data_IF_583590832807
#
_entry.id   IF_583590832807
#
_cell.length_a   1.000
_cell.length_b   1.000
_cell.length_c   1.000
_cell.angle_alpha   90.00
_cell.angle_beta   90.00
_cell.angle_gamma   90.00
#
_symmetry.space_group_name_H-M   'P 1'
#
loop_
_entity.id
_entity.type
_entity.pdbx_description
1 polymer ?
#
# COMPACT_ATOMS: atom_id res chain seq x y z
N UNK A 1 10.63 -5.80 4.33
CA UNK A 1 11.18 -4.87 5.27
C UNK A 1 10.02 -3.27 4.96
N UNK A 2 10.11 -2.40 6.19
CA UNK A 2 9.22 -1.62 6.93
C UNK A 2 10.13 -0.57 6.53
N UNK A 3 10.70 0.12 6.05
CA UNK A 3 11.97 1.57 6.40
C UNK A 3 12.49 1.28 7.73
N UNK A 4 13.71 1.96 8.13
CA UNK A 4 14.58 2.10 9.28
C UNK A 4 13.83 2.69 9.80
N UNK A 5 13.74 4.32 9.63
CA UNK A 5 12.82 5.30 10.17
C UNK A 5 11.31 5.31 10.64
N UNK A 6 10.72 4.10 10.11
CA UNK A 6 9.30 4.37 9.77
C UNK A 6 8.48 5.40 9.31
N UNK A 7 9.67 6.26 8.50
CA UNK A 7 8.69 7.51 7.90
C UNK A 7 7.84 7.62 7.05
N UNK A 8 6.85 8.28 6.40
CA UNK A 8 5.91 8.25 5.66
C UNK A 8 7.11 8.82 4.02
N UNK A 9 6.75 7.79 3.10
CA UNK A 9 7.32 8.14 1.96
C UNK A 9 7.12 9.28 0.92
N UNK A 10 6.01 10.27 1.58
CA UNK A 10 5.50 11.37 1.30
C UNK A 10 6.32 12.65 1.33
N UNK A 11 7.12 12.24 2.98
CA UNK A 11 7.66 13.20 3.73
C UNK A 11 9.02 12.77 3.45
N UNK A 12 9.28 12.27 1.71
CA UNK A 12 11.17 12.04 1.64
C UNK A 12 11.26 12.21 0.55
N UNK A 13 12.72 12.76 -0.03
CA UNK A 13 12.82 12.67 -1.12
C UNK A 13 13.21 11.13 -1.95
N UNK A 14 13.37 11.05 -2.93
CA UNK A 14 14.13 9.72 -3.81
C UNK A 14 15.48 9.41 -3.35
N UNK A 15 16.11 10.49 -2.97
CA UNK A 15 17.38 10.37 -2.35
C UNK A 15 17.17 9.59 -0.95
N UNK A 16 16.87 10.63 -0.57
CA UNK A 16 16.38 10.72 1.68
C UNK A 16 15.66 9.27 1.39
N UNK A 17 15.43 8.32 0.68
CA UNK A 17 14.17 7.35 0.85
C UNK A 17 15.37 6.34 0.04
N UNK A 18 16.04 6.14 -0.41
CA UNK A 18 17.26 5.65 -0.71
C UNK A 18 18.18 5.41 0.00
N UNK A 19 18.82 6.49 1.01
CA UNK A 19 19.48 6.51 1.90
C UNK A 19 18.49 5.58 3.69
N UNK A 20 17.52 5.55 3.75
CA UNK A 20 16.84 4.70 4.70
C UNK A 20 16.79 3.46 4.33
N UNK A 21 16.50 3.11 2.91
CA UNK A 21 16.01 1.69 2.35
C UNK A 21 17.26 0.84 1.94
N UNK A 22 18.32 1.27 1.46
CA UNK A 22 19.40 0.27 1.42
C UNK A 22 20.48 -0.16 2.59
N UNK A 23 20.79 1.01 3.02
CA UNK A 23 21.69 0.24 4.31
C UNK A 23 20.67 -0.37 5.49
N UNK A 24 19.66 -0.19 5.86
CA UNK A 24 18.97 -1.25 6.46
C UNK A 24 18.06 -2.37 5.60
N UNK A 25 17.82 -2.63 4.37
CA UNK A 25 17.87 -3.68 3.90
C UNK A 25 19.50 -4.68 4.14
N UNK A 26 20.32 -4.28 3.43
CA UNK A 26 21.63 -4.96 4.35
C UNK A 26 21.34 -5.38 5.06
N UNK A 27 21.23 -4.62 6.25
CA UNK A 27 21.54 -4.72 7.48
C UNK A 27 20.39 -5.76 8.41
N UNK A 28 19.58 -5.95 7.80
CA UNK A 28 18.88 -7.08 8.03
C UNK A 28 19.00 -8.27 7.28
N UNK A 29 19.76 -8.23 6.04
CA UNK A 29 20.40 -9.13 5.54
C UNK A 29 21.43 -10.65 6.39
N UNK A 30 22.29 -8.97 6.78
CA UNK A 30 23.50 -9.39 7.53
C UNK A 30 22.98 -9.55 8.43
N UNK A 31 22.07 -9.57 9.91
CA UNK A 31 21.24 -10.18 10.72
C UNK A 31 21.14 -11.63 10.96
N UNK A 32 20.10 -11.84 9.58
CA UNK A 32 18.84 -13.01 9.37
C UNK A 32 19.50 -13.84 8.35
N UNK A 33 20.67 -13.87 7.83
CA UNK A 33 21.03 -14.68 6.95
C UNK A 33 20.34 -14.77 5.61
N UNK A 34 18.88 -13.97 5.56
CA UNK A 34 18.40 -14.16 4.53
C UNK A 34 18.34 -13.09 3.35
N UNK A 35 18.00 -13.26 2.42
CA UNK A 35 17.79 -12.39 1.54
C UNK A 35 16.15 -11.51 1.78
N UNK A 36 16.38 -10.11 1.93
CA UNK A 36 14.79 -9.50 1.66
C UNK A 36 14.78 -9.00 0.62
N UNK A 37 13.38 -9.27 0.06
CA UNK A 37 12.89 -9.81 -1.05
C UNK A 37 11.77 -8.24 -1.41
N UNK A 38 11.07 -8.41 0.17
CA UNK A 38 9.73 -7.18 -0.20
C UNK A 38 10.33 -6.27 1.25
N UNK A 39 9.37 -5.33 0.43
CA UNK A 39 9.08 -4.05 0.67
C UNK A 39 7.80 -4.08 0.72
N UNK A 40 7.37 -3.06 2.41
CA UNK A 40 6.27 -2.53 2.50
C UNK A 40 6.03 -1.06 3.36
N UNK A 41 5.90 0.32 2.41
CA UNK A 41 6.05 1.51 3.19
C UNK A 41 5.09 1.91 4.51
N UNK A 42 5.80 2.45 5.57
CA UNK A 42 5.02 2.95 6.38
C UNK A 42 3.76 3.67 6.04
N UNK A 43 2.79 3.35 6.84
CA UNK A 43 1.76 3.82 6.85
C UNK A 43 0.68 3.19 5.20
N UNK A 44 1.33 2.70 4.40
CA UNK A 44 0.92 2.37 3.08
C UNK A 44 1.04 4.01 2.40
N UNK A 45 2.20 4.29 2.39
CA UNK A 45 2.75 6.03 1.98
C UNK A 45 3.26 6.09 0.56
N UNK A 46 2.76 4.15 -0.46
CA UNK A 46 3.43 4.42 -1.58
C UNK A 46 1.79 4.80 -2.16
N UNK A 47 1.87 5.62 -3.25
CA UNK A 47 0.27 6.71 -4.11
C UNK A 47 0.73 7.27 -5.54
N UNK A 48 0.13 7.94 -5.70
CA UNK A 48 0.17 8.24 -7.18
C UNK A 48 1.61 9.14 -7.36
N UNK A 49 1.39 10.13 -5.93
CA UNK A 49 2.23 10.98 -6.11
C UNK A 49 4.04 10.74 -5.50
N UNK A 50 3.77 9.48 -4.98
CA UNK A 50 4.74 9.24 -4.71
C UNK A 50 5.53 7.33 -5.57
N UNK A 51 5.01 7.63 -6.58
CA UNK A 51 5.18 6.49 -7.49
C UNK A 51 6.75 5.90 -7.59
N UNK A 52 7.81 6.87 -7.92
CA UNK A 52 9.00 6.77 -7.61
C UNK A 52 9.79 6.03 -6.74
N UNK A 53 9.05 6.35 -5.39
CA UNK A 53 9.60 5.22 -4.43
C UNK A 53 9.09 3.87 -5.00
N UNK A 54 8.79 3.30 -5.80
CA UNK A 54 9.09 1.61 -6.64
C UNK A 54 9.98 1.73 -7.30
N UNK A 55 10.05 3.12 -8.13
CA UNK A 55 12.01 3.42 -8.71
C UNK A 55 13.08 2.56 -7.93
N UNK A 56 13.24 3.48 -6.76
CA UNK A 56 13.82 3.18 -5.79
C UNK A 56 14.33 2.21 -5.33
N UNK A 57 13.02 1.65 -4.93
CA UNK A 57 12.99 -0.02 -4.68
C UNK A 57 13.55 -1.18 -5.31
N UNK A 58 13.51 -0.97 -6.65
CA UNK A 58 13.95 -1.89 -7.27
C UNK A 58 15.39 -1.69 -7.91
N UNK A 59 15.70 -0.51 -7.94
CA UNK A 59 17.16 0.14 -7.75
C UNK A 59 17.59 -0.70 -6.96
N UNK A 60 17.32 -0.86 -5.57
CA UNK A 60 18.55 -1.01 -4.52
C UNK A 60 18.12 -2.89 -4.30
N UNK A 61 17.35 -3.56 -5.15
CA UNK A 61 17.27 -4.54 -5.59
C UNK A 61 15.86 -5.74 -4.57
N UNK A 62 14.89 -5.12 -4.48
CA UNK A 62 13.88 -5.67 -3.84
C UNK A 62 12.86 -6.15 -5.18
N UNK A 63 12.11 -7.35 -4.99
CA UNK A 63 11.35 -7.91 -6.19
C UNK A 63 10.02 -7.53 -6.25
N UNK A 64 10.00 -7.22 -4.75
CA UNK A 64 8.38 -6.88 -4.46
C UNK A 64 8.12 -6.19 -3.80
N UNK A 65 6.75 -5.39 -3.14
CA UNK A 65 5.99 -4.27 -3.04
C UNK A 65 4.61 -4.52 -2.42
N UNK A 66 4.20 -4.46 -1.11
CA UNK A 66 3.12 -4.25 -0.84
C UNK A 66 2.48 -3.21 0.17
N UNK A 67 2.56 -1.91 -0.79
CA UNK A 67 2.46 -0.75 -0.30
C UNK A 67 0.93 -0.18 -0.88
N UNK A 68 0.36 -0.32 -1.79
CA UNK A 68 -0.17 0.17 -2.93
C UNK A 68 -1.51 -0.41 -1.98
N UNK A 69 -2.63 0.30 -1.53
CA UNK A 69 -4.01 0.25 -0.72
C UNK A 69 -4.70 1.11 -1.77
N UNK A 70 -5.70 0.18 -2.61
CA UNK A 70 -6.63 0.29 -3.65
C UNK A 70 -7.94 1.09 -2.91
N UNK A 71 -7.72 2.33 -2.30
CA UNK A 71 -8.79 2.95 -1.38
C UNK A 71 -8.56 4.27 -1.60
N UNK A 72 -9.74 4.97 -1.63
CA UNK A 72 -9.57 6.62 -1.52
C UNK A 72 -9.56 6.19 0.00
N UNK A 73 -8.62 7.07 0.48
CA UNK A 73 -8.36 7.26 1.68
C UNK A 73 -7.73 9.41 1.74
N UNK A 74 -8.09 9.67 3.04
CA UNK A 74 -7.32 11.01 3.38
C UNK A 74 -5.94 10.87 3.43
N UNK A 75 -5.10 10.23 4.27
CA UNK A 75 -3.73 10.04 4.63
C UNK A 75 -2.93 9.51 3.32
N UNK A 76 -3.54 8.28 2.84
CA UNK A 76 -3.12 7.39 1.99
C UNK A 76 -3.79 6.83 1.12
N UNK A 77 -3.60 5.97 0.05
CA UNK A 77 -4.26 5.19 -0.91
C UNK A 77 -4.20 5.60 -2.37
N UNK A 78 -4.67 4.90 -3.14
CA UNK A 78 -4.27 4.50 -5.10
C UNK A 78 -5.77 4.48 -5.43
N UNK A 79 -6.74 5.25 -5.74
CA UNK A 79 -7.96 4.89 -6.46
C UNK A 79 -8.02 4.73 -7.28
N UNK A 80 -8.23 3.44 -8.39
CA UNK A 80 -8.42 2.93 -9.17
C UNK A 80 -7.20 2.07 -9.48
N UNK A 81 -6.10 1.10 -8.59
CA UNK A 81 -5.36 0.75 -8.82
C UNK A 81 -5.72 -0.51 -8.66
N UNK A 82 -5.28 -1.40 -9.24
CA UNK A 82 -5.50 -3.04 -9.48
C UNK A 82 -5.32 -3.56 -8.38
N UNK A 83 -6.30 -4.74 -8.32
CA UNK A 83 -6.02 -5.39 -6.68
C UNK A 83 -5.72 -6.37 -7.16
N UNK A 84 -5.10 -7.62 -7.57
CA UNK A 84 -5.13 -8.62 -8.36
C UNK A 84 -2.79 -8.16 -7.87
N UNK A 85 -2.52 -9.47 -7.22
CA UNK A 85 -1.22 -9.47 -7.23
C UNK A 85 -0.16 -9.88 -9.13
N UNK A 86 0.62 -8.15 -9.23
CA UNK A 86 1.27 -8.51 -10.65
C UNK A 86 2.35 -7.76 -11.16
N UNK A 87 2.94 -7.69 -11.98
CA UNK A 87 4.12 -7.22 -12.06
C UNK A 87 3.76 -5.79 -12.98
N UNK A 88 4.38 -4.93 -12.23
CA UNK A 88 4.40 -3.49 -12.74
C UNK A 88 5.95 -2.96 -13.62
N UNK A 89 5.44 -2.77 -14.57
CA UNK A 89 6.39 -1.92 -15.16
C UNK A 89 6.68 -0.33 -15.48
N UNK A 90 8.09 0.02 -14.79
CA UNK A 90 8.17 1.03 -14.33
C UNK A 90 8.65 2.24 -15.19
N UNK A 91 8.52 3.52 -15.11
CA UNK A 91 8.96 4.45 -16.51
C UNK A 91 10.74 4.16 -16.94
N UNK A 92 11.33 3.26 -16.05
CA UNK A 92 12.91 3.36 -16.29
C UNK A 92 12.74 2.07 -16.99
N UNK A 93 11.36 1.43 -17.24
CA UNK A 93 12.13 -0.14 -17.89
C UNK A 93 12.03 -1.41 -17.40
N UNK A 94 12.47 -0.66 -15.57
CA UNK A 94 12.53 -2.10 -14.66
C UNK A 94 11.09 -2.33 -14.25
N UNK A 95 11.18 -3.82 -13.97
CA UNK A 95 10.05 -4.39 -13.58
C UNK A 95 9.74 -4.57 -11.46
N UNK A 96 8.41 -4.49 -10.84
CA UNK A 96 8.86 -4.99 -9.88
C UNK A 96 7.21 -5.62 -9.61
N UNK A 97 6.65 -6.19 -8.78
CA UNK A 97 5.81 -6.83 -8.44
C UNK A 97 4.92 -6.43 -7.28
N UNK A 98 3.64 -6.00 -7.62
CA UNK A 98 3.13 -5.09 -6.33
C UNK A 98 1.88 -6.41 -6.09
N UNK A 99 1.48 -6.46 -4.75
CA UNK A 99 1.00 -7.05 -4.30
C UNK A 99 -0.44 -6.35 -3.57
N UNK A 100 -1.15 -5.60 -3.72
CA UNK A 100 -1.45 -4.76 -3.12
C UNK A 100 -2.99 -4.95 -1.98
N UNK A 101 -2.80 -4.25 -1.49
CA UNK A 101 -3.71 -4.40 0.21
C UNK A 101 -5.14 -4.87 -0.15
N UNK A 102 -5.48 -6.21 0.30
CA UNK A 102 -7.14 -6.25 0.41
C UNK A 102 -7.86 -5.33 0.39
N UNK A 103 -8.60 -5.44 -0.03
CA UNK A 103 -10.34 -4.44 -0.62
C UNK A 103 -11.59 -5.59 -1.05
N UNK A 104 -12.02 -4.71 -0.29
CA UNK A 104 -13.90 -5.58 -0.98
C UNK A 104 -14.12 -4.38 -1.40
N UNK A 105 -15.10 -4.52 -3.05
CA UNK A 105 -16.53 -2.94 -3.58
C UNK A 105 -17.61 -3.55 -2.64
N UNK A 106 -17.97 -2.39 -1.93
CA UNK A 106 -19.57 -2.04 -1.87
C UNK A 106 -19.80 -0.85 -2.32
N UNK A 107 -20.76 -0.91 -2.65
CA UNK A 107 -21.99 0.26 -3.23
C UNK A 107 -20.89 1.00 -4.20
N UNK A 108 -19.94 0.76 -5.36
CA UNK A 108 -18.78 1.07 -6.20
C UNK A 108 -17.95 1.41 -5.28
N UNK A 109 -17.99 1.33 -3.90
CA UNK A 109 -16.58 1.49 -3.40
C UNK A 109 -15.61 0.53 -2.99
N UNK A 110 -14.19 0.82 -2.93
CA UNK A 110 -13.28 -0.24 -2.23
C UNK A 110 -13.40 -0.29 -1.23
N UNK A 111 -13.73 -0.33 -0.25
CA UNK A 111 -13.69 -0.72 1.49
C UNK A 111 -12.17 -1.56 1.92
N UNK A 112 -11.32 -1.13 2.79
CA UNK A 112 -10.66 -1.31 3.42
C UNK A 112 -10.98 -2.75 4.35
N UNK A 113 -10.32 -4.09 4.32
CA UNK A 113 -11.01 -4.72 4.90
C UNK A 113 -9.65 -5.79 6.00
N UNK A 114 -8.17 -5.37 5.69
CA UNK A 114 -6.98 -5.70 5.68
C UNK A 114 -6.02 -5.08 7.22
N UNK A 115 -6.58 -6.16 8.20
CA UNK A 115 -5.69 -5.95 9.15
C UNK A 115 -5.71 -4.87 10.13
N UNK A 116 -4.47 -4.93 10.50
CA UNK A 116 -4.90 -3.31 11.57
C UNK A 116 -5.84 -3.19 12.54
N UNK A 117 -6.29 -1.73 12.70
CA UNK A 117 -7.50 -1.15 12.52
C UNK A 117 -8.86 -1.55 12.27
N UNK A 118 -8.70 -2.21 10.91
CA UNK A 118 -10.03 -2.77 10.78
C UNK A 118 -10.71 -4.16 11.13
N UNK A 119 -9.29 -4.95 11.42
CA UNK A 119 -9.40 -5.92 12.31
C UNK A 119 -9.88 -5.72 13.33
N UNK A 120 -9.57 -5.02 14.67
CA UNK A 120 -9.30 -4.36 15.52
C UNK A 120 -10.90 -3.88 15.58
N UNK A 121 -11.62 -3.44 14.75
CA UNK A 121 -12.89 -2.48 14.87
C UNK A 121 -14.07 -3.82 14.27
N UNK A 122 -13.64 -3.68 13.27
CA UNK A 122 -14.60 -4.93 12.45
C UNK A 122 -15.09 -6.24 13.34
N UNK A 123 -16.31 -6.72 13.21
CA UNK A 123 -17.14 -7.69 13.78
C UNK A 123 -15.92 -9.02 13.14
N UNK A 124 -16.05 -9.97 13.89
CA UNK A 124 -15.07 -11.32 13.54
C UNK A 124 -16.18 -11.75 11.81
N UNK A 125 -17.49 -11.85 12.02
CA UNK A 125 -18.48 -11.67 10.83
C UNK A 125 -17.91 -11.08 9.90
N UNK A 126 -17.79 -10.02 9.66
CA UNK A 126 -17.01 -8.78 8.70
C UNK A 126 -16.33 -9.18 8.24
N UNK A 127 -15.09 -9.56 9.16
CA UNK A 127 -13.66 -9.99 8.32
C UNK A 127 -13.86 -11.31 7.93
N UNK A 128 -14.05 -11.97 8.27
CA UNK A 128 -14.67 -13.88 7.65
C UNK A 128 -15.57 -13.31 6.28
N UNK A 129 -16.37 -12.50 6.29
CA UNK A 129 -17.55 -12.25 4.86
C UNK A 129 -15.85 -11.51 4.28
N UNK A 130 -15.51 -10.60 4.38
CA UNK A 130 -14.55 -10.23 3.30
C UNK A 130 -13.17 -11.08 3.37
N UNK A 131 -12.67 -11.91 4.13
CA UNK A 131 -11.48 -12.61 3.37
C UNK A 131 -12.26 -13.69 2.41
N UNK A 132 -13.19 -13.93 2.92
CA UNK A 132 -13.92 -15.36 1.90
C UNK A 132 -14.16 -14.55 0.30
N UNK A 133 -14.53 -13.41 0.51
CA UNK A 133 -15.04 -12.67 -0.60
C UNK A 133 -13.44 -12.26 -1.87
N UNK A 134 -13.06 -11.85 -1.44
CA UNK A 134 -11.39 -11.44 -1.47
C UNK A 134 -11.08 -13.01 -2.20
N UNK A 135 -10.94 -13.94 -1.28
CA UNK A 135 -10.66 -15.34 -1.61
C UNK A 135 -11.44 -15.63 -2.62
N UNK A 136 -12.36 -15.55 -2.73
CA UNK A 136 -12.75 -16.37 -3.92
C UNK A 136 -12.54 -16.06 -5.49
N UNK A 137 -11.45 -14.81 -5.45
CA UNK A 137 -11.47 -14.32 -6.78
C UNK A 137 -9.73 -14.68 -6.78
N UNK A 138 -8.74 -14.03 -5.62
CA UNK A 138 -7.82 -13.73 -6.06
C UNK A 138 -6.84 -13.59 -3.91
N UNK A 139 -5.81 -14.24 -3.64
CA UNK A 139 -5.61 -14.35 -2.48
C UNK A 139 -5.36 -12.74 -1.46
N UNK A 140 -5.75 -13.11 -0.15
CA UNK A 140 -6.29 -12.17 0.29
C UNK A 140 -4.79 -11.79 1.39
N UNK A 141 -4.67 -10.65 1.61
CA UNK A 141 -3.68 -10.38 2.64
C UNK A 141 -4.29 -9.28 3.56
N UNK A 142 -3.76 -10.30 4.62
CA UNK A 142 -3.98 -9.97 6.35
C UNK A 142 -2.70 -9.17 6.34
N UNK A 143 -2.37 -8.40 8.08
CA UNK A 143 -1.43 -8.21 8.89
C UNK A 143 -2.26 -7.31 9.80
N UNK A 144 -0.95 -7.79 11.02
CA UNK A 144 -1.35 -7.97 12.28
C UNK A 144 0.10 -6.84 12.55
N UNK A 145 -0.24 -5.94 14.12
CA UNK A 145 1.04 -5.66 14.35
C UNK A 145 1.25 -6.30 15.66
N UNK A 146 2.49 -6.95 16.57
CA UNK A 146 2.87 -7.49 17.74
C UNK A 146 2.60 -6.35 18.90
N UNK A 147 2.06 -5.42 18.53
CA UNK A 147 1.46 -4.87 19.78
C UNK A 147 -0.12 -4.85 19.79
N UNK A 148 -0.65 -5.23 18.95
CA UNK A 148 -1.77 -5.57 18.91
C UNK A 148 -2.55 -6.68 19.63
N UNK A 149 -1.90 -7.66 19.77
CA UNK A 149 -2.07 -8.66 20.44
C UNK A 149 -1.12 -8.65 21.83
N UNK A 150 -0.27 -7.69 22.20
CA UNK A 150 0.43 -7.69 23.59
C UNK A 150 -0.24 -6.75 24.60
N UNK A 151 -0.38 -7.32 25.58
CA UNK A 151 -1.56 -7.01 26.15
C UNK A 151 -0.90 -7.01 27.95
N UNK A 152 -1.17 -6.21 29.15
CA UNK A 152 -1.68 -4.84 28.65
C UNK A 152 -0.82 -4.03 27.87
N UNK A 153 -1.34 -2.62 27.76
CA UNK A 153 -0.37 -1.80 27.05
C UNK A 153 0.03 -0.54 27.73
N UNK A 154 1.39 0.01 27.93
CA UNK A 154 1.68 0.98 28.13
C UNK A 154 1.17 2.38 28.45
N UNK A 155 0.88 2.79 29.35
CA UNK A 155 0.31 4.37 29.84
C UNK A 155 0.49 5.39 29.31
N UNK A 156 -0.24 6.02 28.57
CA UNK A 156 -0.21 7.15 27.65
C UNK A 156 0.17 8.56 29.02
N UNK A 157 1.51 9.12 28.43
CA UNK A 157 1.60 10.12 29.39
C UNK A 157 1.70 11.15 28.37
N UNK A 158 0.41 12.62 29.04
CA UNK A 158 0.47 13.58 27.94
C UNK A 158 0.54 14.93 29.28
N UNK A 159 0.99 14.76 29.78
CA UNK A 159 1.39 16.34 30.89
C UNK A 159 2.20 17.32 30.31
N UNK A 160 3.01 16.80 29.14
CA UNK A 160 3.95 17.81 28.85
C UNK A 160 3.25 17.89 27.55
N UNK A 161 1.99 17.80 27.05
CA UNK A 161 1.88 18.24 25.98
C UNK A 161 0.56 19.54 26.34
N UNK A 162 0.41 20.24 25.47
CA UNK A 162 -0.64 21.22 25.31
C UNK A 162 -2.09 20.85 25.01
N UNK A 163 -2.91 21.58 25.51
CA UNK A 163 -4.29 20.84 25.49
C UNK A 163 -4.67 20.34 24.91
N UNK A 164 -4.37 21.04 23.04
CA UNK A 164 -5.60 20.55 22.37
C UNK A 164 -4.39 19.08 21.66
N UNK A 165 -3.31 19.60 21.64
CA UNK A 165 -2.70 17.90 21.55
C UNK A 165 -2.93 16.79 22.25
N UNK A 166 -3.01 17.15 23.61
CA UNK A 166 -2.88 16.11 24.74
C UNK A 166 -4.39 15.18 23.93
N UNK A 167 -5.30 16.38 23.97
CA UNK A 167 -7.03 16.07 23.60
C UNK A 167 -6.62 14.63 22.27
N UNK A 168 -6.08 14.83 21.23
CA UNK A 168 -5.49 14.08 20.41
C UNK A 168 -4.73 13.10 20.31
N UNK A 169 -3.83 13.17 20.93
CA UNK A 169 -3.33 11.74 21.54
C UNK A 169 -4.27 10.82 22.48
N UNK A 170 -4.87 11.69 23.44
CA UNK A 170 -6.27 10.58 24.27
C UNK A 170 -6.94 9.68 23.23
N UNK A 171 -7.65 10.74 22.60
CA UNK A 171 -8.78 10.19 21.33
C UNK A 171 -7.48 9.24 20.37
N UNK A 172 -6.57 9.37 19.63
CA UNK A 172 -6.09 8.38 19.43
C UNK A 172 -5.70 7.32 19.92
N UNK A 173 -5.30 7.30 21.41
CA UNK A 173 -4.69 6.11 22.62
C UNK A 173 -5.95 5.43 22.38
N UNK A 174 -7.20 5.84 22.79
CA UNK A 174 -8.22 5.30 23.19
C UNK A 174 -8.74 4.04 21.38
N UNK A 175 -8.92 5.22 20.65
CA UNK A 175 -8.98 3.85 19.56
C UNK A 175 -7.78 3.04 19.73
N UNK A 176 -6.97 2.79 19.49
CA UNK A 176 -6.18 2.35 19.50
C UNK A 176 -6.14 1.16 20.64
N UNK A 177 -6.75 1.28 22.28
CA UNK A 177 -6.94 0.48 22.82
C UNK A 177 -8.62 -0.62 22.29
N UNK A 178 -9.67 0.68 21.81
CA UNK A 178 -10.74 -0.08 21.61
C UNK A 178 -10.53 -1.16 20.71
N UNK A 179 -11.46 -2.21 21.49
CA UNK A 179 -11.59 -3.50 20.84
C UNK A 179 -10.28 -3.94 20.61
N UNK A 180 -9.30 -3.96 21.38
CA UNK A 180 -8.01 -4.69 20.91
C UNK A 180 -7.86 -5.95 21.52
N UNK A 181 -8.46 -6.21 22.45
CA UNK A 181 -8.79 -7.44 23.38
C UNK A 181 -9.56 -8.88 22.62
N UNK A 182 -10.08 -8.25 20.87
CA UNK A 182 -10.87 -9.41 20.35
C UNK A 182 -9.79 -9.41 19.40
N UNK A 183 -8.39 -9.08 19.04
CA UNK A 183 -7.65 -9.53 18.21
C UNK A 183 -6.97 -10.67 17.88
N UNK A 184 -6.67 -11.23 18.77
CA UNK A 184 -5.95 -12.31 19.25
C UNK A 184 -6.43 -13.63 18.94
N UNK A 185 -8.07 -13.87 19.73
CA UNK A 185 -9.35 -14.29 19.30
C UNK A 185 -9.93 -14.31 17.82
N UNK A 186 -9.42 -13.50 17.01
CA UNK A 186 -9.96 -12.81 15.72
C UNK A 186 -9.28 -13.62 14.66
N UNK A 187 -7.68 -13.47 15.56
CA UNK A 187 -6.24 -13.96 14.54
C UNK A 187 -6.44 -15.94 14.74
N UNK A 188 -6.86 -15.87 15.84
CA UNK A 188 -6.33 -17.83 15.67
C UNK A 188 -7.85 -18.22 14.95
N UNK A 189 -9.67 -17.74 15.08
CA UNK A 189 -10.49 -17.72 13.93
C UNK A 189 -10.24 -18.20 13.34
N UNK A 190 -9.47 -16.97 12.74
CA UNK A 190 -8.96 -16.67 10.78
C UNK A 190 -7.69 -18.40 10.52
N UNK A 191 -7.02 -18.15 11.27
CA UNK A 191 -5.99 -19.33 11.53
C UNK A 191 -6.47 -20.67 11.05
N UNK A 192 -7.67 -20.87 11.69
CA UNK A 192 -8.38 -22.52 12.01
C UNK A 192 -8.98 -22.52 10.64
N UNK A 193 -9.49 -21.40 10.01
CA UNK A 193 -10.89 -21.41 8.84
C UNK A 193 -9.80 -21.04 7.49
N UNK A 194 -8.87 -20.45 7.46
CA UNK A 194 -8.33 -20.10 5.97
C UNK A 194 -7.03 -20.88 6.41
N UNK A 195 -6.52 -20.88 4.67
CA UNK A 195 -4.83 -21.29 4.48
C UNK A 195 -4.08 -20.07 4.45
N UNK A 196 -2.56 -19.75 4.75
CA UNK A 196 -2.44 -18.56 4.80
C UNK A 196 -0.77 -19.07 4.49
N UNK A 197 -0.15 -18.65 3.77
CA UNK A 197 1.46 -18.66 3.75
C UNK A 197 2.03 -16.71 3.60
N UNK A 198 3.37 -16.96 3.70
CA UNK A 198 4.25 -15.95 3.63
C UNK A 198 3.74 -15.20 2.26
N UNK A 199 4.10 -13.84 2.57
CA UNK A 199 3.65 -13.37 1.05
C UNK A 199 4.23 -13.79 -0.56
N UNK A 200 6.11 -13.37 0.03
CA UNK A 200 6.76 -14.24 -1.14
C UNK A 200 6.51 -15.49 -1.44
N UNK A 201 5.96 -16.55 -0.67
CA UNK A 201 5.49 -17.61 -1.19
C UNK A 201 4.23 -17.47 -2.37
N UNK A 202 3.22 -16.63 -1.41
CA UNK A 202 1.70 -16.51 -2.85
C UNK A 202 2.11 -15.69 -3.89
N UNK A 203 3.08 -14.93 -3.85
CA UNK A 203 3.59 -13.99 -5.05
C UNK A 203 4.22 -15.21 -6.15
N UNK A 204 5.07 -15.80 -5.32
CA UNK A 204 5.57 -17.11 -6.32
C UNK A 204 4.55 -18.04 -6.65
N UNK A 205 3.87 -18.54 -5.99
CA UNK A 205 3.02 -19.61 -6.44
C UNK A 205 1.72 -18.75 -7.44
N UNK A 206 1.25 -17.51 -7.25
CA UNK A 206 0.72 -16.69 -8.40
C UNK A 206 1.07 -16.29 -9.79
N UNK A 207 2.53 -16.03 -9.94
CA UNK A 207 2.94 -15.40 -11.12
C UNK A 207 3.60 -17.03 -11.51
N UNK A 208 4.10 -17.61 -10.62
CA UNK A 208 4.83 -18.51 -11.22
C UNK A 208 3.96 -19.89 -11.65
N UNK A 209 2.16 -19.91 -11.50
CA UNK A 209 0.83 -20.52 -12.44
C UNK A 209 1.28 -20.14 -13.86
N UNK A 210 1.34 -18.45 -13.84
CA UNK A 210 1.28 -18.29 -15.36
C UNK A 210 2.34 -18.75 -16.38
N UNK A 211 3.06 -19.08 -16.16
CA UNK A 211 4.16 -20.03 -16.75
C UNK A 211 3.84 -21.19 -17.37
N UNK A 212 2.88 -21.99 -16.74
CA UNK A 212 2.36 -23.65 -16.56
C UNK A 212 1.29 -22.92 -17.66
N UNK A 213 0.66 -22.20 -17.60
CA UNK A 213 -0.94 -21.40 -18.01
C UNK A 213 -0.55 -20.71 -19.25
N UNK A 214 0.73 -20.66 -20.16
CA UNK A 214 0.83 -19.74 -21.39
C UNK A 214 0.72 -20.92 -22.45
N UNK A 215 0.94 -22.30 -22.21
CA UNK A 215 0.46 -23.02 -23.19
C UNK A 215 -0.83 -23.42 -24.15
N UNK A 216 -1.70 -22.63 -23.51
CA UNK A 216 -3.20 -22.93 -24.44
C UNK A 216 -3.76 -20.87 -24.99
N UNK A 217 -3.24 -20.51 -26.15
CA UNK A 217 -4.44 -20.18 -26.83
C UNK A 217 -4.61 -18.59 -26.49
N UNK A 218 -5.39 -18.05 -27.38
CA UNK A 218 -5.21 -17.01 -27.73
C UNK A 218 -5.95 -15.67 -27.89
N UNK A 219 -5.24 -14.42 -28.10
CA UNK A 219 -5.91 -13.31 -28.75
C UNK A 219 -6.61 -12.57 -27.88
N UNK A 220 -5.62 -11.54 -26.85
CA UNK A 220 -5.98 -9.82 -27.32
C UNK A 220 -4.80 -8.96 -26.82
N UNK A 221 -4.64 -8.55 -28.22
CA UNK A 221 -3.84 -7.31 -28.57
C UNK A 221 -4.03 -6.04 -27.49
N UNK A 222 -3.67 -5.60 -26.67
CA UNK A 222 -3.29 -4.09 -26.20
C UNK A 222 -2.38 -3.29 -26.92
N UNK A 223 -2.54 -3.26 -27.77
CA UNK A 223 -1.26 -1.91 -28.38
C UNK A 223 -1.57 -0.25 -27.68
N UNK A 224 -0.85 -0.15 -27.08
CA UNK A 224 -0.91 1.65 -26.51
C UNK A 224 0.18 1.98 -26.85
N UNK A 225 0.38 2.15 -28.59
CA UNK A 225 0.99 3.35 -29.02
C UNK A 225 0.48 4.71 -29.01
N UNK A 226 0.91 5.48 -29.05
CA UNK A 226 0.08 6.98 -29.33
C UNK A 226 -0.03 7.35 -30.59
N UNK A 227 -1.28 8.65 -30.66
CA UNK A 227 -0.48 9.72 -31.32
C UNK A 227 -1.72 11.08 -31.16
N UNK A 228 -1.24 12.13 -31.41
CA UNK A 228 -2.19 13.31 -31.31
C UNK A 228 -2.54 13.63 -32.79
N UNK A 229 -3.34 14.61 -33.25
CA UNK A 229 -2.88 15.98 -34.00
C UNK A 229 -3.16 16.86 -33.25
N UNK A 230 -2.55 17.85 -33.73
CA UNK A 230 -2.58 19.37 -33.96
C UNK A 230 -3.09 19.45 -35.24
N UNK A 231 -3.85 20.60 -35.42
CA UNK A 231 -4.97 21.27 -36.36
C UNK A 231 -5.53 22.70 -36.31
N UNK A 232 -3.85 23.28 -36.80
CA UNK A 232 -4.18 24.31 -37.47
C UNK A 232 -5.43 25.33 -37.32
N UNK A 233 -5.31 26.71 -36.97
CA UNK A 233 -6.18 27.74 -36.82
C UNK A 233 -6.44 28.63 -38.36
N UNK A 234 -6.78 29.67 -38.32
CA UNK A 234 -6.71 30.63 -38.82
C UNK A 234 -7.27 32.04 -38.13
N UNK A 235 -6.31 33.25 -38.70
CA UNK A 235 -6.25 34.50 -37.99
C UNK A 235 -7.90 35.26 -38.01
N UNK A 236 -7.73 36.43 -36.74
CA UNK A 236 -8.49 37.58 -37.47
C UNK A 236 -7.45 38.88 -36.24
N UNK A 237 -6.90 39.55 -36.69
CA UNK A 237 -6.37 40.87 -36.43
C UNK A 237 -7.84 41.86 -35.68
N UNK A 238 -7.35 42.39 -34.38
CA UNK A 238 -7.63 43.15 -34.55
C UNK A 238 -7.50 43.98 -33.14
N UNK A 239 -6.30 45.54 -33.10
CA UNK A 239 -5.61 46.14 -32.36
C UNK A 239 -6.18 46.62 -30.58
N UNK A 240 -4.61 46.97 -29.98
CA UNK A 240 -4.72 47.22 -28.62
C UNK A 240 -5.23 48.92 -28.90
N UNK A 241 -5.78 49.18 -27.64
CA UNK A 241 -4.56 49.93 -26.40
C UNK A 241 -4.72 49.57 -24.60
N UNK A 242 -3.73 49.53 -24.20
CA UNK A 242 -3.01 50.46 -23.50
C UNK A 242 -4.00 50.83 -22.21
N UNK A 243 -3.21 51.15 -20.84
CA UNK A 243 -3.27 51.58 -19.90
C UNK A 243 -3.84 50.65 -18.27
N UNK A 244 -3.29 50.82 -17.08
CA UNK A 244 -2.69 51.24 -16.46
C UNK A 244 -2.27 50.51 -15.47
N UNK A 245 -1.21 50.17 -14.18
CA UNK A 245 -1.25 50.57 -12.81
C UNK A 245 -2.25 49.97 -11.82
N UNK A 246 -1.95 49.09 -11.11
CA UNK A 246 -2.24 49.57 -9.62
C UNK A 246 -1.96 50.13 -9.00
N UNK A 247 -3.29 50.11 -7.40
CA UNK A 247 -2.85 49.58 -6.14
C UNK A 247 -3.34 48.20 -5.78
#
# INVERSE_FOLDING_TARGET
MHGYYHRQVFKLTPESFRAEVEPARKRLQDLTGQPVLGHRAPAFSIMPATQWALEVLTEVGFEYDSSIFPIRGRRYGWPGFRFDIHRLTLPSGRTIIEAPLSTVTVLGRAMPVCGGGYLRHFPAAVTRWAMRRVGAVRPAILYTHPYEIELPLPPLDTRHLAPAAARRARLFHWLQRRNRQTVERKIVALLKQFSFAPLGEVIHRVLGSDEVGALVAPGASCDNSATNPAGSAPARSVAHPVAERVP
#
